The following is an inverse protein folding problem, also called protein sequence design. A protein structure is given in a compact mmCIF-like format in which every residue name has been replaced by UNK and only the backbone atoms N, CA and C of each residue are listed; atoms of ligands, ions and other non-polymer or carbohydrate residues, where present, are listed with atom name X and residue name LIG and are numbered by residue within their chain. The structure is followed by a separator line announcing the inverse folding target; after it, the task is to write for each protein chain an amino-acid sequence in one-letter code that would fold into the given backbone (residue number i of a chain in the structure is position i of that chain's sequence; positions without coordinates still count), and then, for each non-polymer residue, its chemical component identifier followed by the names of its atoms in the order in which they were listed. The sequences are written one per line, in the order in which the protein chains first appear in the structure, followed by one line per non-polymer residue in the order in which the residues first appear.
data_IF_518167414961
#
_entry.id   IF_518167414961
#
_cell.length_a   1.000
_cell.length_b   1.000
_cell.length_c   1.000
_cell.angle_alpha   90.00
_cell.angle_beta   90.00
_cell.angle_gamma   90.00
#
_symmetry.space_group_name_H-M   'P 1'
#
loop_
_entity.id
_entity.type
_entity.pdbx_description
1 polymer ?
#
# COMPACT_ATOMS: atom_id res chain seq x y z
N UNK A 1 14.22 -5.35 -37.31
CA UNK A 1 14.59 -5.83 -36.39
C UNK A 1 14.54 -4.43 -35.48
N UNK A 2 14.69 -4.34 -33.84
CA UNK A 2 14.76 -3.36 -33.20
C UNK A 2 13.24 -2.54 -32.76
N UNK A 3 12.29 -3.34 -32.56
CA UNK A 3 11.12 -2.92 -31.41
C UNK A 3 11.21 -3.27 -30.14
N UNK A 4 11.68 -4.90 -29.51
CA UNK A 4 11.42 -5.00 -28.13
C UNK A 4 12.59 -4.87 -27.39
N UNK A 5 13.89 -4.49 -27.67
CA UNK A 5 15.44 -4.01 -26.98
C UNK A 5 15.06 -2.81 -26.30
N UNK A 6 14.34 -1.54 -26.64
CA UNK A 6 14.02 -0.26 -26.45
C UNK A 6 12.92 -0.61 -24.94
N UNK A 7 12.12 -1.45 -25.01
CA UNK A 7 10.93 -1.71 -23.62
C UNK A 7 11.65 -2.47 -22.43
N UNK A 8 12.54 -3.35 -23.03
CA UNK A 8 13.50 -4.10 -22.16
C UNK A 8 14.33 -3.26 -21.40
N UNK A 9 15.12 -2.14 -22.27
CA UNK A 9 15.84 -1.13 -21.79
C UNK A 9 15.52 -0.45 -20.68
N UNK A 10 14.21 -0.05 -21.10
CA UNK A 10 13.66 1.09 -19.66
C UNK A 10 12.68 0.01 -18.78
N UNK A 11 12.64 -1.13 -18.81
CA UNK A 11 12.53 -2.20 -17.98
C UNK A 11 14.04 -2.41 -16.76
N UNK A 12 15.03 -2.46 -17.45
CA UNK A 12 15.67 -2.64 -16.89
C UNK A 12 16.41 -1.33 -16.06
N UNK A 13 16.53 -0.13 -16.64
CA UNK A 13 16.43 1.00 -15.74
C UNK A 13 15.71 1.23 -14.90
N UNK A 14 14.68 1.09 -15.19
CA UNK A 14 13.71 1.04 -13.85
C UNK A 14 13.44 0.22 -13.00
N UNK A 15 14.33 -1.30 -13.11
CA UNK A 15 14.32 -2.44 -11.90
C UNK A 15 15.66 -2.02 -11.44
N UNK A 16 16.52 -1.58 -12.20
CA UNK A 16 17.92 -0.57 -11.24
C UNK A 16 17.59 0.41 -10.20
N UNK A 17 16.78 1.35 -11.21
CA UNK A 17 16.31 2.62 -10.08
C UNK A 17 15.07 2.35 -9.25
N UNK A 18 14.30 1.40 -8.99
CA UNK A 18 13.63 0.37 -8.35
C UNK A 18 14.31 0.02 -7.55
N UNK A 19 15.40 -1.12 -7.65
CA UNK A 19 16.40 -1.35 -6.77
C UNK A 19 17.45 -0.31 -5.89
N UNK A 20 17.80 1.18 -6.72
CA UNK A 20 18.61 1.64 -5.69
C UNK A 20 17.90 2.54 -5.04
N UNK A 21 16.49 2.66 -5.61
CA UNK A 21 15.41 3.16 -4.59
C UNK A 21 15.06 2.81 -3.32
N UNK A 22 14.92 1.38 -3.85
CA UNK A 22 14.34 -0.07 -2.62
C UNK A 22 15.86 -0.07 -1.70
N UNK A 23 17.27 0.61 -1.84
CA UNK A 23 18.27 0.36 -1.32
C UNK A 23 18.56 1.55 -0.51
N UNK A 24 18.72 2.34 -0.84
CA UNK A 24 18.62 3.64 -0.66
C UNK A 24 17.61 3.97 0.53
N UNK A 25 16.11 3.46 0.84
CA UNK A 25 15.04 3.24 1.07
C UNK A 25 15.17 2.17 1.98
N UNK A 26 15.71 1.04 1.47
CA UNK A 26 16.02 -0.08 1.92
C UNK A 26 16.57 -0.08 3.34
N UNK A 27 17.71 1.02 3.56
CA UNK A 27 18.69 1.32 4.54
C UNK A 27 17.39 2.40 5.40
N UNK A 28 17.03 3.36 5.06
CA UNK A 28 16.21 4.26 5.77
C UNK A 28 14.95 3.31 6.35
N UNK A 29 13.76 2.70 5.52
CA UNK A 29 12.89 1.89 5.67
C UNK A 29 13.90 0.96 6.69
N UNK A 30 14.82 0.10 6.55
CA UNK A 30 15.10 -0.65 7.38
C UNK A 30 15.52 -0.48 8.70
N UNK A 31 16.15 0.85 8.87
CA UNK A 31 16.20 1.65 9.95
C UNK A 31 14.44 1.96 10.24
N UNK A 32 13.64 1.77 9.94
CA UNK A 32 12.59 2.38 10.47
C UNK A 32 11.20 1.35 10.58
N UNK A 33 11.86 0.29 9.58
CA UNK A 33 10.90 -0.75 9.30
C UNK A 33 11.24 -2.09 10.28
N UNK A 34 12.76 -2.52 9.80
CA UNK A 34 13.42 -3.24 10.86
C UNK A 34 14.13 -3.40 12.43
N UNK A 35 13.48 -1.80 12.99
CA UNK A 35 13.53 -1.48 14.70
C UNK A 35 13.16 -2.98 15.43
N UNK A 36 14.11 -4.27 15.31
CA UNK A 36 13.28 -5.42 15.95
C UNK A 36 12.21 -5.95 15.09
N UNK A 37 12.34 -7.25 14.61
CA UNK A 37 11.60 -8.60 13.96
C UNK A 37 10.31 -8.72 15.05
N UNK A 38 9.45 -7.87 14.32
CA UNK A 38 8.01 -7.68 15.18
C UNK A 38 7.11 -8.97 13.96
N UNK A 39 7.69 -9.03 13.03
CA UNK A 39 6.92 -9.80 12.07
C UNK A 39 7.81 -11.42 12.21
N UNK A 40 6.63 -12.21 11.97
CA UNK A 40 7.06 -13.76 11.17
C UNK A 40 7.72 -14.13 10.58
N UNK A 41 8.48 -15.09 9.99
CA UNK A 41 9.37 -15.39 8.97
C UNK A 41 8.26 -15.38 7.87
N UNK A 42 7.02 -16.32 8.16
CA UNK A 42 6.06 -16.44 7.33
C UNK A 42 4.83 -15.50 6.77
N UNK A 43 5.29 -13.98 7.60
CA UNK A 43 4.73 -12.59 7.17
C UNK A 43 5.43 -12.53 6.22
N UNK A 44 6.94 -12.01 6.45
CA UNK A 44 8.20 -11.91 5.48
C UNK A 44 7.88 -12.39 4.67
N UNK A 45 7.84 -13.69 4.40
CA UNK A 45 7.67 -14.31 3.23
C UNK A 45 6.41 -14.03 2.15
N UNK A 46 5.24 -13.52 3.33
CA UNK A 46 4.01 -13.52 2.27
C UNK A 46 4.19 -12.04 2.11
N UNK A 47 4.57 -11.11 2.17
CA UNK A 47 5.70 -9.49 1.75
C UNK A 47 6.18 -9.69 0.64
N UNK A 48 6.93 -10.31 0.48
CA UNK A 48 7.92 -10.77 -0.59
C UNK A 48 7.18 -10.89 -2.01
N UNK A 49 6.79 -12.10 -1.62
CA UNK A 49 5.68 -12.55 -2.45
C UNK A 49 4.63 -11.66 -2.99
N UNK A 50 4.20 -10.82 -2.10
CA UNK A 50 3.32 -9.42 -2.86
C UNK A 50 3.67 -8.49 -3.17
N UNK A 51 5.33 -8.22 -3.01
CA UNK A 51 6.04 -7.43 -3.15
C UNK A 51 6.84 -7.71 -5.14
N UNK A 52 6.97 -9.14 -5.01
CA UNK A 52 7.26 -9.45 -6.64
C UNK A 52 6.05 -9.59 -7.99
N UNK A 53 4.57 -9.79 -6.73
CA UNK A 53 3.19 -9.37 -7.31
C UNK A 53 3.18 -8.09 -7.85
N UNK A 54 2.91 -7.12 -7.15
CA UNK A 54 3.34 -5.71 -7.22
C UNK A 54 3.78 -4.99 -8.35
N UNK A 55 5.63 -5.50 -8.22
CA UNK A 55 6.64 -5.29 -9.23
C UNK A 55 6.26 -5.80 -10.92
N UNK A 56 5.40 -6.92 -10.59
CA UNK A 56 4.91 -7.70 -11.98
C UNK A 56 3.77 -7.05 -12.40
N UNK A 57 3.12 -6.21 -12.25
CA UNK A 57 2.06 -5.34 -12.77
C UNK A 57 0.85 -5.31 -11.94
N UNK A 58 0.71 -6.38 -10.91
CA UNK A 58 -0.04 -6.29 -9.66
C UNK A 58 -1.79 -6.34 -10.32
N UNK A 59 -2.35 -5.91 -9.05
CA UNK A 59 -4.05 -6.05 -9.53
C UNK A 59 -4.37 -4.85 -10.56
N UNK A 60 -3.76 -4.25 -11.22
CA UNK A 60 -3.51 -3.23 -12.36
C UNK A 60 -3.85 -1.57 -11.59
N UNK A 61 -3.82 -1.77 -10.83
CA UNK A 61 -4.32 -0.23 -10.00
C UNK A 61 -2.83 0.42 -9.48
N UNK A 62 -1.56 -0.68 -9.26
CA UNK A 62 -0.41 -0.05 -8.55
C UNK A 62 0.66 -0.05 -9.79
N UNK A 63 0.21 1.22 -10.17
CA UNK A 63 1.40 1.99 -11.47
C UNK A 63 2.62 2.53 -11.02
N UNK A 64 3.18 2.44 -9.87
CA UNK A 64 4.01 3.27 -9.66
C UNK A 64 4.51 2.96 -8.47
N UNK A 65 6.11 2.88 -8.57
CA UNK A 65 7.09 2.74 -7.30
C UNK A 65 6.56 2.98 -5.97
N UNK A 66 5.84 4.23 -5.93
CA UNK A 66 5.76 4.64 -4.75
C UNK A 66 4.62 4.11 -4.23
N UNK A 67 3.74 3.86 -5.08
CA UNK A 67 2.05 3.13 -4.42
C UNK A 67 2.75 1.19 -4.28
N UNK A 68 4.00 1.27 -4.71
CA UNK A 68 3.73 -0.48 -4.31
C UNK A 68 4.49 -0.36 -2.76
N UNK A 69 5.81 0.75 -2.49
CA UNK A 69 5.98 1.01 -1.35
C UNK A 69 5.07 0.97 -0.01
N UNK A 70 4.45 1.94 -0.59
CA UNK A 70 3.00 2.52 0.68
C UNK A 70 2.07 1.05 0.62
N UNK A 71 2.20 -0.17 -0.38
CA UNK A 71 0.91 -0.74 0.19
C UNK A 71 1.71 -2.35 1.02
N UNK A 72 3.32 -2.11 0.30
CA UNK A 72 3.94 -2.80 1.36
C UNK A 72 4.20 -2.61 3.09
N UNK A 73 4.33 -0.76 3.19
CA UNK A 73 4.19 -0.36 4.31
C UNK A 73 3.15 -0.50 5.26
N UNK A 74 1.71 -0.84 4.49
CA UNK A 74 0.40 -0.73 4.63
C UNK A 74 0.14 -2.20 5.41
N UNK A 75 1.30 -3.10 4.44
CA UNK A 75 1.08 -4.76 5.03
C UNK A 75 1.57 -5.16 6.19
N UNK A 76 2.85 -4.05 5.95
CA UNK A 76 3.95 -4.40 7.27
C UNK A 76 3.00 -3.65 8.62
N UNK A 77 2.45 -3.00 8.90
CA UNK A 77 1.90 -2.00 9.63
C UNK A 77 0.70 -3.23 10.43
N UNK A 78 -0.05 -3.83 9.16
CA UNK A 78 -0.67 -4.43 9.54
C UNK A 78 0.01 -6.16 10.24
N UNK A 79 0.61 -6.98 9.74
CA UNK A 79 1.32 -7.47 9.82
C UNK A 79 1.73 -7.20 11.45
N UNK A 80 2.26 -6.32 11.97
CA UNK A 80 3.00 -5.90 13.27
C UNK A 80 1.47 -6.10 14.20
N UNK A 81 0.83 -5.00 13.69
CA UNK A 81 -0.83 -5.03 14.53
C UNK A 81 -1.51 -6.10 15.18
N UNK A 82 -1.39 -7.38 13.85
CA UNK A 82 -1.89 -8.73 14.62
C UNK A 82 -1.34 -9.55 14.61
N UNK A 83 -0.19 -9.65 14.74
CA UNK A 83 0.75 -10.32 15.37
C UNK A 83 0.27 -12.08 15.06
N UNK A 84 0.20 -12.15 13.43
CA UNK A 84 -0.05 -13.67 13.45
C UNK A 84 0.22 -13.35 11.47
N UNK A 85 0.23 -15.09 10.99
CA UNK A 85 0.21 -15.54 10.02
C UNK A 85 -1.15 -14.45 8.96
N UNK A 86 -0.40 -13.74 8.15
CA UNK A 86 -1.51 -13.21 7.43
C UNK A 86 -2.75 -13.58 6.94
N UNK A 87 -3.34 -15.55 6.69
CA UNK A 87 -4.04 -16.13 6.37
C UNK A 87 -4.47 -16.67 7.77
N UNK A 88 -4.45 -16.59 8.86
CA UNK A 88 -5.22 -16.72 9.93
C UNK A 88 -5.74 -15.57 10.29
N UNK A 89 -5.88 -14.45 9.80
CA UNK A 89 -6.49 -13.08 10.43
C UNK A 89 -8.06 -13.43 9.94
N UNK A 90 -8.74 -13.11 10.79
CA UNK A 90 -10.08 -13.27 11.00
C UNK A 90 -10.48 -11.64 11.15
N UNK A 91 -11.65 -11.99 10.76
CA UNK A 91 -12.52 -10.60 10.49
C UNK A 91 -12.51 -9.94 11.66
N UNK A 92 -12.54 -10.20 13.13
CA UNK A 92 -12.49 -9.19 14.16
C UNK A 92 -10.75 -8.75 14.15
N UNK A 93 -9.68 -9.29 13.83
CA UNK A 93 -8.49 -8.66 13.91
C UNK A 93 -8.74 -7.41 12.71
N UNK A 94 -9.30 -7.65 11.51
CA UNK A 94 -9.59 -6.17 11.17
C UNK A 94 -10.39 -5.22 11.96
N UNK A 95 -11.58 -5.68 12.14
CA UNK A 95 -12.05 -5.15 13.22
C UNK A 95 -11.22 -3.77 14.02
N UNK A 96 -10.38 -4.48 14.75
CA UNK A 96 -9.79 -4.18 15.42
C UNK A 96 -8.31 -3.05 15.08
N UNK A 97 -7.86 -3.54 13.72
CA UNK A 97 -6.78 -2.35 13.28
C UNK A 97 -7.83 -1.32 12.23
N UNK A 98 -9.10 -1.59 11.82
CA UNK A 98 -9.62 -0.65 11.47
C UNK A 98 -9.84 0.93 12.58
N UNK A 99 -10.34 0.01 13.72
CA UNK A 99 -9.98 1.14 15.17
C UNK A 99 -8.90 1.77 15.08
N UNK A 100 -8.28 0.88 15.30
CA UNK A 100 -7.01 1.14 15.67
C UNK A 100 -6.11 2.70 14.79
N UNK A 101 -6.50 2.32 13.42
CA UNK A 101 -6.24 3.47 12.19
C UNK A 101 -7.24 4.50 12.54
N UNK A 102 -8.28 4.73 13.28
CA UNK A 102 -9.16 6.02 13.13
C UNK A 102 -9.01 6.47 14.51
N UNK A 103 -8.29 5.91 15.49
CA UNK A 103 -7.65 6.13 16.76
C UNK A 103 -6.27 7.18 16.47
N UNK A 104 -5.49 7.10 15.88
CA UNK A 104 -4.49 7.55 15.32
C UNK A 104 -4.48 8.84 15.09
N UNK A 105 -5.73 9.54 14.88
CA UNK A 105 -5.63 10.90 14.87
C UNK A 105 -5.56 12.07 13.42
N UNK A 106 -5.56 10.17 12.52
CA UNK A 106 -5.35 10.51 10.87
C UNK A 106 -6.41 10.74 10.03
N UNK A 107 -6.68 11.53 9.06
CA UNK A 107 -7.66 11.87 8.07
C UNK A 107 -8.34 10.52 7.88
N UNK A 108 -10.23 10.50 7.67
CA UNK A 108 -10.42 9.42 7.13
C UNK A 108 -10.29 8.94 5.70
N UNK A 109 -10.07 9.85 4.83
CA UNK A 109 -9.36 9.37 3.70
C UNK A 109 -8.09 8.74 4.03
N UNK A 110 -7.54 8.81 4.44
CA UNK A 110 -6.29 7.89 4.95
C UNK A 110 -6.24 6.96 5.45
N UNK A 111 -7.06 6.93 6.33
CA UNK A 111 -7.48 5.44 6.93
C UNK A 111 -8.24 4.35 5.61
N UNK A 112 -9.00 4.99 5.41
CA UNK A 112 -9.93 4.31 3.97
C UNK A 112 -8.93 3.64 2.93
N UNK A 113 -8.11 4.72 2.71
CA UNK A 113 -6.91 4.32 1.55
C UNK A 113 -5.99 2.88 2.25
N UNK A 114 -5.84 3.00 3.21
CA UNK A 114 -5.09 2.23 3.99
C UNK A 114 -5.93 0.14 3.76
N UNK A 115 -7.23 0.59 4.07
CA UNK A 115 -7.95 -0.32 4.27
C UNK A 115 -8.83 -1.09 2.44
N UNK A 116 -8.42 0.04 1.60
CA UNK A 116 -8.64 -0.62 0.00
C UNK A 116 -7.74 -1.32 -0.09
N UNK A 117 -6.32 -1.09 0.39
CA UNK A 117 -5.37 -1.71 0.45
C UNK A 117 -4.78 -3.34 0.95
N UNK A 118 -5.84 -2.88 2.04
CA UNK A 118 -6.01 -4.56 3.20
C UNK A 118 -6.87 -5.28 2.30
N UNK A 119 -7.92 -4.51 1.60
CA UNK A 119 -9.26 -5.88 0.49
C UNK A 119 -8.11 -6.30 -0.51
N UNK A 120 -7.37 -4.95 -1.46
CA UNK A 120 -7.10 -5.37 -2.41
C UNK A 120 -5.67 -6.83 -1.93
N UNK A 121 -4.84 -6.65 -1.30
CA UNK A 121 -3.49 -7.25 -0.63
C UNK A 121 -4.89 -9.07 -0.32
N UNK A 122 -5.58 -9.22 0.60
CA UNK A 122 -6.15 -10.32 0.82
C UNK A 122 -7.06 -11.03 -0.40
N UNK A 123 -7.29 -10.18 -1.35
CA UNK A 123 -7.92 -10.95 -2.59
C UNK A 123 -6.49 -11.72 -3.39
N UNK A 124 -5.42 -11.13 -3.79
CA UNK A 124 -4.44 -11.45 -3.73
C UNK A 124 -3.89 -12.25 -3.07
N UNK A 125 -3.58 -12.70 -2.15
CA UNK A 125 -3.48 -13.67 -0.95
C UNK A 125 -4.27 -15.11 -1.64
N UNK A 126 -5.66 -14.74 -1.28
CA UNK A 126 -6.43 -15.95 -1.48
C UNK A 126 -6.55 -16.24 -2.98
N UNK A 127 -6.16 -15.58 -3.84
CA UNK A 127 -6.22 -15.68 -4.88
C UNK A 127 -7.81 -15.96 -6.21
N UNK A 128 -8.71 -15.20 -5.16
CA UNK A 128 -10.11 -15.29 -5.53
C UNK A 128 -10.65 -14.58 -6.64
N UNK A 129 -9.40 -13.97 -7.34
CA UNK A 129 -9.80 -13.59 -9.06
C UNK A 129 -10.79 -11.91 -8.63
N UNK A 130 -11.95 -11.99 -9.00
CA UNK A 130 -12.96 -10.71 -9.01
C UNK A 130 -13.58 -10.71 -7.03
N UNK A 131 -13.68 -11.44 -6.57
CA UNK A 131 -14.20 -11.83 -5.38
C UNK A 131 -13.30 -11.43 -4.31
N UNK A 132 -13.64 -10.73 -3.11
CA UNK A 132 -13.07 -11.01 -2.07
C UNK A 132 -13.34 -11.71 -0.91
N UNK A 133 -12.67 -12.56 -0.29
CA UNK A 133 -12.47 -13.41 0.90
C UNK A 133 -13.36 -12.64 2.25
N UNK A 134 -14.01 -13.72 2.83
CA UNK A 134 -14.74 -13.28 3.85
C UNK A 134 -14.38 -12.27 4.56
N UNK A 135 -12.73 -12.56 4.99
CA UNK A 135 -11.78 -11.64 5.77
C UNK A 135 -12.44 -9.97 5.60
N UNK A 136 -12.47 -9.94 4.80
CA UNK A 136 -12.49 -8.58 3.76
C UNK A 136 -13.71 -8.04 3.22
N UNK A 137 -14.55 -9.02 2.80
CA UNK A 137 -15.91 -8.89 1.79
C UNK A 137 -16.84 -7.51 2.63
N UNK A 138 -16.87 -7.87 4.12
CA UNK A 138 -17.78 -6.74 4.30
C UNK A 138 -17.42 -5.30 4.64
N UNK A 139 -15.91 -5.03 4.33
CA UNK A 139 -15.62 -3.74 4.68
C UNK A 139 -15.91 -2.98 3.40
N UNK A 140 -16.17 -1.74 3.53
CA UNK A 140 -16.89 -1.02 2.76
C UNK A 140 -16.25 0.62 3.01
N UNK A 141 -14.78 0.62 2.07
CA UNK A 141 -13.79 1.79 2.92
C UNK A 141 -14.57 2.95 1.93
N UNK A 142 -14.87 3.94 2.45
CA UNK A 142 -15.19 5.18 1.38
C UNK A 142 -14.25 6.31 1.81
N UNK A 143 -13.64 6.93 0.43
CA UNK A 143 -13.10 7.69 0.29
C UNK A 143 -14.14 9.00 -0.01
N UNK A 144 -13.96 9.80 0.82
CA UNK A 144 -15.04 10.96 0.82
C UNK A 144 -13.98 11.87 -0.15
N UNK A 145 -14.24 12.24 -1.14
CA UNK A 145 -13.46 13.52 -1.71
C UNK A 145 -14.44 14.71 -1.12
N UNK A 146 -13.32 16.01 -0.53
CA UNK A 146 -13.64 17.21 -0.49
C UNK A 146 -13.08 17.43 -1.62
N UNK A 147 -14.23 17.89 -2.21
CA UNK A 147 -14.24 19.12 -3.81
C UNK A 147 -14.01 20.33 -3.36
N UNK A 148 -12.50 20.79 -3.20
CA UNK A 148 -12.46 22.03 -3.21
C UNK A 148 -13.24 23.18 -4.17
N UNK A 149 -13.93 23.29 -3.66
CA UNK A 149 -15.07 24.27 -4.72
C UNK A 149 -14.32 25.71 -5.59
N UNK A 150 -14.39 25.87 -6.82
CA UNK A 150 -13.78 27.09 -7.10
C UNK A 150 -13.54 28.23 -6.39
N UNK A 151 -15.09 28.39 -5.70
CA UNK A 151 -14.55 29.51 -4.81
C UNK A 151 -14.23 29.70 -3.60
N UNK A 152 -13.41 28.79 -3.42
CA UNK A 152 -12.68 28.20 -2.02
C UNK A 152 -11.23 28.73 -2.53
N UNK A 153 -10.74 28.86 -4.01
CA UNK A 153 -9.65 29.21 -4.46
C UNK A 153 -9.21 30.84 -3.80
N UNK A 154 -7.89 31.65 -3.58
CA UNK A 154 -7.92 32.21 -3.35
C UNK A 154 -7.25 33.15 -4.67
N UNK A 155 -7.80 34.63 -4.47
CA UNK A 155 -8.39 35.44 -6.09
C UNK A 155 -6.56 36.19 -5.71
N UNK A 156 -6.22 36.40 -7.15
CA UNK A 156 -4.87 37.16 -7.54
C UNK A 156 -4.71 38.19 -6.35
N UNK A 157 -5.89 38.93 -5.89
CA UNK A 157 -5.85 39.65 -4.87
C UNK A 157 -4.96 39.54 -3.83
N UNK A 158 -5.92 38.27 -3.32
CA UNK A 158 -5.84 37.51 -2.19
C UNK A 158 -4.49 37.40 -2.12
N UNK A 159 -3.27 36.59 -3.09
CA UNK A 159 -1.67 36.38 -3.14
C UNK A 159 -1.38 37.00 -3.40
N UNK A 160 -1.17 38.59 -4.14
CA UNK A 160 -0.42 40.33 -3.63
C UNK A 160 -0.42 40.97 -2.03
N UNK A 161 -1.39 39.90 -1.50
CA UNK A 161 -1.37 40.52 0.09
C UNK A 161 -0.39 39.91 1.09
N UNK A 162 -0.05 38.55 0.23
CA UNK A 162 1.23 37.73 1.31
C UNK A 162 2.14 38.00 1.35
#
# INVERSE_FOLDING_TARGET
MSNLTYKESINEGCLKRIDSILKKKEVDLSKRVFKENLLSAEQIKVLDDYKNFCVGGGSGRIKSLSTTVTALCNMKTLGEFIKKPYKEVTRKDIERFSAFLKMSGKKDAYCASILIRVKSFYRWLYKTGEEYPAVVKWMKPQIKSEKIKFDDLPSEDDIKKL
#
